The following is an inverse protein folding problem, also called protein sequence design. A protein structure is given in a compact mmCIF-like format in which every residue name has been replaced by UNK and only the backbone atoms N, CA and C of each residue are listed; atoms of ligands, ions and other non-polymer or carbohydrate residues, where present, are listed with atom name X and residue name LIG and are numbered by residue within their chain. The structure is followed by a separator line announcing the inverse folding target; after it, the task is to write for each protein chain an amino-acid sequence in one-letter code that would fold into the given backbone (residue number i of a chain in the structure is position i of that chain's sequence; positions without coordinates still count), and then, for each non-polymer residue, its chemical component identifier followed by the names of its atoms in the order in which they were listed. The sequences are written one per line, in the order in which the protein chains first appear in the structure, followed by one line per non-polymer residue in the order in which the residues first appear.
data_IF_529607936782
#
_entry.id   IF_529607936782
#
_cell.length_a   1.000
_cell.length_b   1.000
_cell.length_c   1.000
_cell.angle_alpha   90.00
_cell.angle_beta   90.00
_cell.angle_gamma   90.00
#
_symmetry.space_group_name_H-M   'P 1'
#
loop_
_entity.id
_entity.type
_entity.pdbx_description
1 polymer ?
#
# COMPACT_ATOMS: atom_id res chain seq x y z
N UNK A 1 -0.60 -37.11 33.68
CA UNK A 1 -0.38 -36.79 32.24
C UNK A 1 0.06 -37.23 31.14
N UNK A 2 -1.08 -37.97 30.62
CA UNK A 2 -0.02 -38.56 29.61
C UNK A 2 1.04 -38.17 28.49
N UNK A 3 2.38 -38.61 28.46
CA UNK A 3 3.55 -38.06 27.44
C UNK A 3 3.12 -38.00 26.14
N UNK A 4 2.22 -38.02 25.91
CA UNK A 4 1.41 -38.26 24.01
C UNK A 4 1.01 -36.34 24.39
N UNK A 5 0.19 -36.33 25.42
CA UNK A 5 -0.02 -34.67 25.59
C UNK A 5 0.65 -33.47 25.39
N UNK A 6 2.13 -33.37 25.65
CA UNK A 6 3.00 -33.13 26.14
C UNK A 6 3.76 -32.72 24.33
N UNK A 7 4.09 -34.03 23.93
CA UNK A 7 4.57 -33.98 22.24
C UNK A 7 3.53 -32.94 21.65
N UNK A 8 2.66 -33.60 21.55
CA UNK A 8 1.36 -32.69 20.70
C UNK A 8 1.00 -31.29 21.34
N UNK A 9 1.72 -30.81 22.48
CA UNK A 9 1.56 -29.47 22.58
C UNK A 9 3.10 -28.71 22.23
N UNK A 10 3.99 -29.22 21.97
CA UNK A 10 5.05 -29.19 22.12
C UNK A 10 5.52 -28.14 20.27
N UNK A 11 5.12 -29.46 19.83
CA UNK A 11 4.50 -29.55 18.22
C UNK A 11 3.83 -28.06 17.83
N UNK A 12 2.77 -28.11 18.32
CA UNK A 12 1.61 -26.84 18.02
C UNK A 12 2.68 -25.54 18.45
N UNK A 13 2.89 -25.49 19.39
CA UNK A 13 3.51 -24.33 19.86
C UNK A 13 5.18 -23.94 18.94
N UNK A 14 6.12 -24.78 18.57
CA UNK A 14 6.90 -24.70 17.48
C UNK A 14 6.55 -24.48 16.26
N UNK A 15 5.01 -24.73 15.38
CA UNK A 15 4.41 -24.52 14.51
C UNK A 15 3.83 -23.21 14.51
N UNK A 16 3.28 -23.08 15.95
CA UNK A 16 3.20 -21.87 15.98
C UNK A 16 4.04 -20.12 16.06
N UNK A 17 5.30 -20.85 16.81
CA UNK A 17 6.34 -19.69 16.98
C UNK A 17 6.94 -19.87 15.90
N UNK A 18 7.59 -20.73 14.59
CA UNK A 18 7.95 -21.17 13.08
C UNK A 18 6.99 -20.05 12.51
N UNK A 19 5.47 -20.03 12.14
CA UNK A 19 4.90 -19.05 11.73
C UNK A 19 5.06 -17.61 12.22
N UNK A 20 5.39 -17.49 13.10
CA UNK A 20 5.30 -15.75 13.88
C UNK A 20 6.98 -15.55 13.88
N UNK A 21 8.00 -16.60 13.26
CA UNK A 21 9.15 -16.48 12.86
C UNK A 21 9.39 -15.54 11.11
N UNK A 22 8.56 -16.73 10.48
CA UNK A 22 8.49 -16.28 9.45
C UNK A 22 8.03 -15.19 9.02
N UNK A 23 7.04 -14.22 9.64
CA UNK A 23 6.23 -12.78 9.55
C UNK A 23 7.20 -12.36 9.89
N UNK A 24 8.99 -11.85 10.31
CA UNK A 24 9.47 -10.92 10.90
C UNK A 24 9.44 -10.12 9.91
N UNK A 25 9.66 -8.87 10.17
CA UNK A 25 10.36 -7.56 9.43
C UNK A 25 11.55 -7.64 9.02
N UNK A 26 11.58 -7.68 7.45
CA UNK A 26 12.87 -7.11 7.09
C UNK A 26 13.68 -5.65 7.39
N UNK A 27 12.56 -4.80 7.66
CA UNK A 27 13.17 -3.39 8.45
C UNK A 27 13.64 -2.81 7.31
N UNK A 28 13.33 -3.13 6.14
CA UNK A 28 12.92 -2.33 4.82
C UNK A 28 11.53 -1.71 4.36
N UNK A 29 12.11 -0.56 3.38
CA UNK A 29 10.85 -0.11 2.99
C UNK A 29 9.53 -0.95 1.47
N UNK A 30 8.67 -1.30 1.80
CA UNK A 30 8.01 -2.04 0.61
C UNK A 30 6.64 -0.66 0.11
N UNK A 31 6.52 -1.08 -1.13
CA UNK A 31 5.73 -0.17 -1.87
C UNK A 31 5.13 -1.56 -2.72
N UNK A 32 3.92 -1.85 -2.23
CA UNK A 32 3.35 -3.14 -3.04
C UNK A 32 2.31 -2.54 -3.81
N UNK A 33 2.10 -2.84 -4.89
CA UNK A 33 0.91 -2.39 -5.37
C UNK A 33 0.23 -3.75 -5.90
N UNK A 34 -1.15 -4.01 -4.85
CA UNK A 34 -1.88 -5.15 -4.98
C UNK A 34 -2.68 -5.46 -6.42
N UNK A 35 -2.46 -7.20 -6.66
CA UNK A 35 -3.22 -7.25 -7.52
C UNK A 35 -4.77 -7.48 -7.54
N UNK A 36 -5.23 -6.53 -7.75
CA UNK A 36 -6.81 -6.49 -7.60
C UNK A 36 -7.02 -4.71 -9.18
N UNK A 37 -8.18 -4.75 -9.19
CA UNK A 37 -8.87 -3.27 -10.18
C UNK A 37 -8.85 -2.25 -8.86
N UNK A 38 -8.24 -1.07 -9.79
CA UNK A 38 -7.71 -0.31 -9.38
C UNK A 38 -6.51 0.03 -9.11
N UNK A 39 -6.08 -0.75 -8.60
CA UNK A 39 -4.12 -1.45 -8.06
C UNK A 39 -3.64 -0.78 -7.14
N UNK A 40 -4.77 -0.44 -6.06
CA UNK A 40 -4.30 0.30 -4.58
C UNK A 40 -2.73 -0.59 -4.07
N UNK A 41 -2.43 0.78 -3.74
CA UNK A 41 -0.58 0.32 -2.95
C UNK A 41 -0.63 0.11 -1.22
N UNK A 42 -0.04 -0.65 -1.28
CA UNK A 42 0.36 -0.76 0.20
C UNK A 42 1.66 -0.92 0.71
N UNK A 43 1.72 0.52 1.64
CA UNK A 43 3.58 1.08 2.20
C UNK A 43 3.56 0.27 3.54
N UNK A 44 4.23 -0.24 2.99
CA UNK A 44 5.00 -0.90 4.36
C UNK A 44 6.56 -0.37 4.80
N UNK A 45 6.21 0.63 6.68
CA UNK A 45 7.76 1.20 6.25
C UNK A 45 8.82 0.27 6.95
N UNK A 46 10.03 0.78 7.34
CA UNK A 46 11.22 -0.22 8.19
C UNK A 46 10.32 -0.22 9.23
N UNK A 47 9.74 0.34 10.74
CA UNK A 47 9.49 0.77 11.30
C UNK A 47 8.03 -0.42 11.87
N UNK A 48 7.60 -0.98 10.53
CA UNK A 48 6.18 -1.78 9.88
C UNK A 48 4.97 -0.57 10.29
N UNK A 49 5.13 0.59 9.84
CA UNK A 49 3.81 1.18 9.96
C UNK A 49 3.40 0.84 8.68
N UNK A 50 1.79 0.89 8.05
CA UNK A 50 0.92 0.43 7.11
C UNK A 50 0.18 1.44 6.80
N UNK A 51 0.48 1.50 5.43
CA UNK A 51 -0.30 2.60 4.64
C UNK A 51 -0.94 2.20 3.19
N UNK A 52 -2.20 1.99 3.42
CA UNK A 52 -2.92 1.93 2.15
C UNK A 52 -3.60 3.10 1.27
N UNK A 53 -3.04 3.24 0.16
CA UNK A 53 -3.44 4.29 -1.21
C UNK A 53 -4.44 3.47 -1.77
N UNK A 54 -5.15 4.28 -2.08
CA UNK A 54 -6.28 3.47 -3.33
C UNK A 54 -7.64 2.67 -2.75
N UNK A 55 -8.28 2.18 -3.54
CA UNK A 55 -9.04 1.09 -3.46
C UNK A 55 -9.78 0.72 -4.79
N UNK A 56 -10.22 -0.24 -4.57
CA UNK A 56 -10.83 -1.42 -5.70
C UNK A 56 -12.30 -1.23 -6.06
N UNK A 57 -12.48 -1.68 -7.24
CA UNK A 57 -13.92 -2.11 -7.37
C UNK A 57 -15.04 -3.40 -6.74
N UNK A 58 -13.93 -4.36 -6.28
CA UNK A 58 -14.20 -5.58 -5.39
C UNK A 58 -13.83 -5.48 -3.78
N UNK A 59 -14.89 -5.05 -3.33
CA UNK A 59 -14.67 -4.90 -1.39
C UNK A 59 -13.59 -6.55 -0.80
N UNK A 60 -14.20 -7.61 -1.65
CA UNK A 60 -13.57 -8.50 -0.91
C UNK A 60 -12.14 -9.16 -1.89
N UNK A 61 -12.06 -8.89 -3.05
CA UNK A 61 -10.98 -8.84 -3.73
C UNK A 61 -9.63 -7.87 -2.94
N UNK A 62 -10.14 -6.57 -2.42
CA UNK A 62 -8.98 -6.10 -2.01
C UNK A 62 -8.68 -6.45 -0.36
N UNK A 63 -9.45 -6.90 0.09
CA UNK A 63 -9.30 -7.78 1.61
C UNK A 63 -8.49 -8.66 1.16
N UNK A 64 -8.67 -9.36 0.36
CA UNK A 64 -7.92 -10.71 -0.05
C UNK A 64 -6.58 -10.55 -0.32
N UNK A 65 -6.45 -9.06 -1.24
CA UNK A 65 -5.08 -8.92 -1.39
C UNK A 65 -4.44 -8.44 -0.19
N UNK A 66 -5.02 -7.68 0.67
CA UNK A 66 -4.58 -7.16 1.60
C UNK A 66 -4.40 -8.44 2.84
N UNK A 67 -4.94 -9.64 3.14
CA UNK A 67 -4.76 -10.64 3.59
C UNK A 67 -3.70 -11.48 3.03
N UNK A 68 -3.35 -11.53 2.10
CA UNK A 68 -2.03 -12.15 1.26
C UNK A 68 -0.53 -11.15 1.41
N UNK A 69 -0.66 -9.98 1.63
CA UNK A 69 0.32 -8.96 1.99
C UNK A 69 0.64 -9.05 3.55
N UNK A 70 -0.14 -9.23 4.38
CA UNK A 70 -0.21 -8.87 5.96
C UNK A 70 -0.33 -10.29 7.01
N UNK A 71 0.11 -10.22 7.88
CA UNK A 71 -0.06 -11.64 8.92
C UNK A 71 -1.58 -11.93 8.98
N UNK A 72 -2.15 -12.66 9.32
CA UNK A 72 -3.46 -12.95 9.12
C UNK A 72 -4.05 -12.23 10.21
N UNK A 73 -3.21 -11.62 11.41
CA UNK A 73 -3.83 -11.56 13.05
C UNK A 73 -3.31 -9.94 12.47
N UNK A 74 -2.29 -9.35 11.90
CA UNK A 74 -2.25 -8.13 11.48
C UNK A 74 -3.34 -7.37 10.90
N UNK A 75 -3.98 -6.75 11.38
CA UNK A 75 -5.19 -5.84 11.07
C UNK A 75 -5.00 -4.34 11.21
N UNK A 76 -3.81 -3.75 11.08
CA UNK A 76 -3.70 -2.24 11.58
C UNK A 76 -3.33 -1.58 10.52
N UNK A 77 -3.75 -0.59 10.32
CA UNK A 77 -3.26 0.77 8.95
C UNK A 77 -3.15 1.75 9.30
N UNK A 78 -2.18 2.14 10.02
CA UNK A 78 -1.77 3.69 10.37
C UNK A 78 -2.29 4.91 9.58
N UNK A 79 -2.74 4.52 7.83
CA UNK A 79 -3.42 5.45 7.38
C UNK A 79 -3.76 5.05 6.25
N UNK A 80 -5.11 5.61 6.09
CA UNK A 80 -5.76 5.82 4.28
C UNK A 80 -5.63 6.29 4.01
N UNK A 81 -5.08 6.61 2.69
CA UNK A 81 -5.41 7.59 1.52
C UNK A 81 -6.32 7.35 0.60
N UNK A 82 -7.24 8.00 0.36
CA UNK A 82 -8.56 8.11 -0.51
C UNK A 82 -8.29 9.44 -1.70
N UNK A 83 -7.02 9.02 -2.26
CA UNK A 83 -6.99 9.63 -3.31
C UNK A 83 -7.64 9.56 -4.49
N UNK A 84 -8.32 10.53 -5.22
CA UNK A 84 -9.14 10.13 -6.58
C UNK A 84 -9.64 8.76 -6.90
N UNK A 85 -10.66 8.67 -5.73
CA UNK A 85 -11.74 7.53 -5.17
C UNK A 85 -12.82 7.38 -6.07
N UNK A 86 -13.03 6.80 -7.09
CA UNK A 86 -14.46 6.71 -7.54
C UNK A 86 -15.24 6.35 -6.66
N UNK A 87 -16.69 6.23 -7.15
CA UNK A 87 -17.43 5.59 -6.35
C UNK A 87 -17.77 4.35 -6.14
N UNK A 88 -17.70 3.61 -7.17
CA UNK A 88 -17.94 2.11 -7.05
C UNK A 88 -16.50 1.79 -6.32
N UNK A 89 -15.21 2.02 -6.23
CA UNK A 89 -13.96 1.73 -5.16
C UNK A 89 -14.46 2.31 -3.55
N UNK A 90 -15.22 2.54 -3.28
CA UNK A 90 -15.86 3.70 -2.36
C UNK A 90 -16.05 2.45 -1.36
N UNK A 91 -16.44 1.78 -1.68
CA UNK A 91 -17.37 -0.09 -1.61
C UNK A 91 -15.78 -0.39 -1.01
N UNK A 92 -14.57 -0.76 -1.53
CA UNK A 92 -14.02 -1.42 -1.08
C UNK A 92 -12.87 -1.16 0.31
N UNK A 93 -13.11 0.01 0.47
CA UNK A 93 -12.59 1.68 1.61
C UNK A 93 -13.58 1.05 2.65
N UNK A 94 -14.53 1.16 2.67
CA UNK A 94 -15.64 0.87 3.35
C UNK A 94 -15.78 -0.58 4.45
N UNK A 95 -15.37 -1.84 3.44
CA UNK A 95 -15.22 -2.99 3.73
C UNK A 95 -14.11 -3.22 4.90
N UNK A 96 -12.81 -2.16 4.01
CA UNK A 96 -11.38 -2.15 5.02
C UNK A 96 -11.94 -1.57 6.20
N UNK A 97 -12.37 -0.44 6.22
CA UNK A 97 -13.03 0.36 7.88
C UNK A 97 -13.57 -0.90 8.76
N UNK A 98 -14.01 -1.40 7.96
CA UNK A 98 -14.97 -2.74 8.42
C UNK A 98 -14.39 -4.08 9.43
N UNK A 99 -13.23 -4.50 8.59
CA UNK A 99 -12.05 -5.25 8.73
C UNK A 99 -10.74 -5.31 9.33
N UNK A 100 -10.56 -3.82 9.48
CA UNK A 100 -8.66 -2.99 9.78
C UNK A 100 -8.97 -2.04 10.70
N UNK A 101 -8.31 -2.00 11.51
CA UNK A 101 -7.87 -0.91 12.29
C UNK A 101 -7.69 0.27 11.82
N UNK A 102 -7.97 0.93 10.81
CA UNK A 102 -7.35 2.21 10.82
C UNK A 102 -7.21 3.33 11.60
N UNK A 103 -6.07 4.10 11.90
CA UNK A 103 -5.21 5.08 12.29
C UNK A 103 -6.35 6.30 11.86
N UNK A 104 -5.35 7.22 10.86
CA UNK A 104 -5.81 8.23 10.05
C UNK A 104 -6.36 7.98 9.04
N UNK A 105 -6.68 9.10 8.36
CA UNK A 105 -7.20 8.91 6.77
C UNK A 105 -7.03 10.52 6.61
N UNK A 106 -6.52 10.17 5.14
CA UNK A 106 -6.63 11.38 4.01
C UNK A 106 -7.53 11.22 3.37
N UNK A 107 -8.29 12.10 2.76
CA UNK A 107 -9.43 11.82 1.44
C UNK A 107 -9.26 12.78 0.52
N UNK A 108 -9.47 13.07 -0.33
CA UNK A 108 -10.05 14.17 -1.71
C UNK A 108 -11.61 14.27 -1.10
N UNK A 109 -12.11 15.48 -1.56
CA UNK A 109 -13.74 15.59 -1.17
C UNK A 109 -14.48 14.05 -1.65
N UNK A 110 -15.28 13.74 -0.77
CA UNK A 110 -16.08 12.49 -1.24
C UNK A 110 -17.52 13.24 -1.58
N UNK A 111 -18.13 12.89 -2.25
CA UNK A 111 -19.50 13.45 -2.39
C UNK A 111 -20.39 12.43 -1.48
N UNK A 112 -21.51 13.29 -1.02
CA UNK A 112 -22.29 12.38 0.08
C UNK A 112 -23.73 11.88 -0.64
N UNK A 113 -24.05 12.65 -1.82
CA UNK A 113 -25.34 11.59 -2.86
C UNK A 113 -25.12 10.65 -3.50
N UNK A 114 -24.37 10.17 -3.98
CA UNK A 114 -24.17 8.08 -3.51
C UNK A 114 -24.60 8.18 -2.40
N UNK A 115 -24.67 6.56 -2.92
CA UNK A 115 -25.07 5.42 -2.04
C UNK A 115 -23.85 5.55 -1.07
N UNK A 116 -22.54 5.54 -2.00
CA UNK A 116 -21.18 4.58 -1.02
C UNK A 116 -20.96 5.76 -0.47
N UNK A 117 -21.07 6.78 -0.92
CA UNK A 117 -20.57 8.27 -0.01
C UNK A 117 -21.55 8.82 1.33
N UNK A 118 -22.69 8.26 1.07
CA UNK A 118 -23.43 8.34 2.51
C UNK A 118 -23.46 7.59 3.13
N UNK A 119 -22.96 6.01 3.06
CA UNK A 119 -22.47 4.57 3.98
C UNK A 119 -20.90 5.29 4.11
N UNK A 120 -20.09 5.68 3.41
CA UNK A 120 -18.83 6.39 3.93
C UNK A 120 -19.17 7.51 5.12
N UNK A 121 -19.66 8.67 4.83
CA UNK A 121 -19.80 9.45 6.23
C UNK A 121 -20.28 8.65 7.07
N UNK A 122 -21.54 7.63 7.14
CA UNK A 122 -21.97 7.22 8.42
C UNK A 122 -20.96 6.28 8.65
N UNK A 123 -20.08 5.47 8.48
CA UNK A 123 -19.35 4.61 8.85
C UNK A 123 -17.99 5.11 9.55
N UNK A 124 -17.97 6.27 8.96
CA UNK A 124 -16.68 7.62 9.22
C UNK A 124 -17.17 7.94 10.98
N UNK A 125 -18.87 8.60 10.78
CA UNK A 125 -19.39 8.95 12.16
C UNK A 125 -19.66 8.00 13.07
N UNK A 126 -19.71 6.46 12.91
CA UNK A 126 -19.61 5.42 13.84
C UNK A 126 -18.20 5.23 14.39
N UNK A 127 -17.32 5.55 13.56
CA UNK A 127 -16.13 5.57 14.13
C UNK A 127 -15.40 6.56 15.00
N UNK A 128 -16.16 7.56 14.54
CA UNK A 128 -15.80 8.89 15.53
C UNK A 128 -13.90 9.48 14.37
N UNK A 129 -14.27 9.15 13.25
CA UNK A 129 -12.95 9.51 12.52
C UNK A 129 -13.38 10.69 11.53
N UNK A 130 -12.60 11.70 11.18
CA UNK A 130 -12.90 12.73 10.51
C UNK A 130 -11.52 12.79 9.62
N UNK A 131 -11.91 12.62 8.43
CA UNK A 131 -10.73 12.83 7.07
C UNK A 131 -9.96 13.68 7.19
N UNK A 132 -9.38 13.81 6.67
CA UNK A 132 -7.96 15.39 6.48
C UNK A 132 -7.78 15.15 5.81
N UNK A 133 -7.70 16.51 4.68
CA UNK A 133 -7.25 16.80 3.23
C UNK A 133 -5.94 15.82 3.22
N UNK A 134 -5.80 15.55 2.07
CA UNK A 134 -4.44 15.10 1.82
C UNK A 134 -3.27 16.70 1.75
N UNK A 135 -2.15 16.07 2.42
CA UNK A 135 -1.38 16.81 2.78
C UNK A 135 -0.35 16.35 3.52
N UNK A 136 1.24 16.73 2.90
CA UNK A 136 2.56 16.19 3.67
C UNK A 136 2.63 15.16 4.92
N UNK A 137 3.17 14.17 5.24
CA UNK A 137 3.22 13.94 6.70
C UNK A 137 4.08 12.86 6.61
N UNK A 138 5.02 12.99 7.44
CA UNK A 138 5.79 12.33 8.03
C UNK A 138 5.21 10.71 8.20
N UNK A 139 5.87 9.89 7.88
CA UNK A 139 5.48 8.57 8.46
C UNK A 139 6.50 7.68 9.11
N UNK A 140 7.95 7.63 9.22
CA UNK A 140 8.83 7.62 9.86
C UNK A 140 10.26 8.60 9.74
N UNK A 141 11.40 8.45 10.53
CA UNK A 141 12.36 9.63 10.39
C UNK A 141 13.31 9.12 8.99
N UNK A 142 13.16 10.26 8.26
CA UNK A 142 13.30 9.69 6.08
C UNK A 142 12.68 9.01 5.33
N UNK A 143 11.34 8.89 5.82
CA UNK A 143 10.16 8.40 5.26
C UNK A 143 8.95 8.91 4.86
N UNK A 144 8.02 9.92 4.21
CA UNK A 144 7.18 10.60 3.97
C UNK A 144 6.13 10.03 2.98
N UNK A 145 4.90 10.66 2.91
CA UNK A 145 3.91 10.79 2.26
C UNK A 145 3.81 12.36 1.06
N UNK A 146 3.84 13.00 0.54
CA UNK A 146 3.69 13.71 -0.02
C UNK A 146 2.61 14.11 -1.14
N UNK A 147 2.16 15.10 -1.50
CA UNK A 147 0.61 14.97 -2.50
C UNK A 147 1.29 15.98 -3.96
N UNK A 148 0.98 15.88 -5.13
CA UNK A 148 1.13 16.42 -6.17
C UNK A 148 0.25 16.46 -6.76
N UNK A 149 -1.17 17.91 -6.12
CA UNK A 149 -2.71 17.58 -6.23
C UNK A 149 -2.35 16.45 -5.37
N UNK A 150 -3.79 15.73 -6.23
CA UNK A 150 -4.31 14.45 -5.58
C UNK A 150 -3.39 12.89 -5.95
N UNK A 151 -2.12 13.21 -6.18
CA UNK A 151 -1.36 12.03 -6.75
C UNK A 151 -0.47 12.02 -5.36
N UNK A 152 -0.46 10.40 -4.66
CA UNK A 152 0.53 10.72 -3.73
C UNK A 152 1.78 9.97 -4.14
N UNK A 153 2.63 10.73 -3.07
CA UNK A 153 3.79 10.63 -3.27
C UNK A 153 4.44 9.76 -2.25
N UNK A 154 5.71 9.06 -2.48
CA UNK A 154 6.62 8.65 -1.28
C UNK A 154 7.59 8.88 -1.57
N UNK A 155 8.08 9.33 -0.36
CA UNK A 155 9.56 9.76 -0.58
C UNK A 155 10.52 9.17 0.88
N UNK A 156 11.43 8.31 0.45
CA UNK A 156 12.30 7.58 0.90
C UNK A 156 13.65 7.83 0.58
N UNK A 157 14.03 8.56 1.44
CA UNK A 157 16.46 8.67 1.23
C UNK A 157 16.68 9.11 -0.02
N UNK A 158 15.41 10.29 -0.37
CA UNK A 158 15.62 11.02 -1.65
C UNK A 158 15.49 9.93 -2.74
N UNK A 159 14.59 9.24 -2.76
CA UNK A 159 13.91 8.31 -3.92
C UNK A 159 12.37 9.01 -3.85
N UNK A 160 11.48 9.20 -4.70
CA UNK A 160 10.28 10.06 -4.59
C UNK A 160 9.30 8.58 -5.35
N UNK A 161 8.72 7.96 -5.16
CA UNK A 161 7.78 6.74 -5.69
C UNK A 161 6.56 7.62 -6.03
N UNK A 162 6.22 8.04 -7.46
CA UNK A 162 4.61 8.36 -7.55
C UNK A 162 3.67 7.48 -7.76
N UNK A 163 2.13 6.96 -7.07
CA UNK A 163 1.07 6.49 -8.01
C UNK A 163 0.06 7.31 -8.10
N UNK A 164 0.22 6.86 -9.65
CA UNK A 164 -0.89 7.63 -10.57
C UNK A 164 0.30 8.89 -11.07
N UNK A 165 -0.54 9.50 -12.39
CA UNK A 165 0.58 10.54 -13.25
C UNK A 165 1.06 12.05 -12.20
N UNK A 166 2.34 11.98 -12.44
CA UNK A 166 2.76 13.05 -11.48
C UNK A 166 3.51 14.19 -12.39
N UNK A 167 3.55 15.11 -12.32
CA UNK A 167 4.50 16.39 -13.00
C UNK A 167 6.03 16.26 -12.41
N UNK A 168 6.05 15.99 -11.19
CA UNK A 168 6.76 16.66 -9.76
C UNK A 168 8.02 14.92 -10.11
N UNK A 169 7.36 13.48 -10.69
CA UNK A 169 7.92 12.62 -10.62
C UNK A 169 8.49 12.45 -12.04
N UNK A 170 9.98 12.09 -11.73
CA UNK A 170 10.48 11.72 -13.34
C UNK A 170 10.83 10.34 -13.44
N UNK A 171 10.86 9.56 -14.47
CA UNK A 171 10.78 8.29 -14.62
C UNK A 171 12.14 8.10 -15.40
N UNK A 172 12.99 7.00 -14.79
CA UNK A 172 14.32 7.05 -15.35
C UNK A 172 14.33 5.23 -15.93
N UNK A 173 14.46 5.49 -17.42
CA UNK A 173 14.58 4.16 -17.89
C UNK A 173 16.15 3.63 -17.97
N UNK A 174 16.61 2.25 -17.38
CA UNK A 174 17.93 1.96 -17.52
C UNK A 174 17.85 0.69 -18.12
N UNK A 175 18.64 1.06 -19.35
CA UNK A 175 18.49 0.04 -20.56
C UNK A 175 20.28 -0.50 -20.74
N UNK A 176 20.95 0.10 -20.02
CA UNK A 176 22.71 -0.23 -19.66
C UNK A 176 23.28 0.04 -18.45
N UNK A 177 24.22 -0.57 -18.22
CA UNK A 177 24.97 -0.02 -16.61
C UNK A 177 25.37 1.24 -16.76
N UNK A 178 24.70 2.37 -16.48
CA UNK A 178 25.09 3.65 -15.97
C UNK A 178 25.97 3.93 -14.89
N UNK A 179 27.09 4.01 -14.73
CA UNK A 179 28.10 4.59 -14.00
C UNK A 179 27.59 5.34 -12.38
N UNK A 180 26.54 6.57 -12.75
CA UNK A 180 25.97 7.30 -12.08
C UNK A 180 24.62 7.47 -12.15
N UNK A 181 23.44 7.36 -10.91
CA UNK A 181 22.41 7.87 -11.47
C UNK A 181 22.28 9.38 -11.58
N UNK A 182 21.19 10.21 -11.78
CA UNK A 182 21.35 11.84 -11.44
C UNK A 182 20.92 12.06 -10.33
N UNK A 183 20.99 12.95 -10.17
CA UNK A 183 20.88 13.89 -8.96
C UNK A 183 19.84 13.92 -7.83
N UNK A 184 18.37 13.32 -8.36
CA UNK A 184 16.98 13.51 -8.18
C UNK A 184 16.18 12.24 -8.31
N UNK A 185 14.82 12.12 -7.73
CA UNK A 185 14.53 11.15 -7.59
C UNK A 185 13.28 10.34 -9.13
N UNK A 186 13.17 8.81 -8.80
CA UNK A 186 13.39 8.66 -10.28
C UNK A 186 11.88 7.48 -10.90
N UNK A 187 10.60 7.16 -9.74
CA UNK A 187 9.82 6.21 -10.05
C UNK A 187 8.54 6.35 -10.37
N UNK A 188 7.51 5.94 -10.98
CA UNK A 188 6.16 6.38 -11.65
C UNK A 188 5.75 5.17 -11.57
N UNK A 189 4.05 4.73 -10.80
CA UNK A 189 4.15 3.54 -11.07
C UNK A 189 2.44 3.94 -11.58
N UNK A 190 1.92 3.34 -12.69
CA UNK A 190 0.78 4.00 -13.27
C UNK A 190 0.02 2.39 -13.81
N UNK A 191 -1.21 2.66 -13.97
CA UNK A 191 -2.38 2.12 -14.10
C UNK A 191 -2.75 1.39 -15.36
N UNK A 192 -2.97 2.38 -16.40
CA UNK A 192 -3.29 2.71 -17.54
C UNK A 192 -2.10 2.96 -18.83
N UNK A 193 -2.35 2.22 -19.89
CA UNK A 193 -1.44 2.91 -21.31
C UNK A 193 -1.59 3.87 -21.28
N UNK A 194 -0.84 4.82 -21.32
CA UNK A 194 -0.70 6.36 -21.74
C UNK A 194 -0.33 6.32 -23.48
N UNK A 195 -0.91 5.30 -24.26
CA UNK A 195 -0.39 5.17 -25.67
C UNK A 195 0.66 4.05 -25.87
N UNK A 196 1.42 4.29 -26.42
CA UNK A 196 3.12 3.70 -27.03
C UNK A 196 3.89 4.21 -26.87
N UNK A 197 3.64 4.47 -25.06
CA UNK A 197 4.96 5.07 -24.78
C UNK A 197 5.84 4.24 -23.55
N UNK A 198 7.38 3.81 -24.10
CA UNK A 198 8.44 3.29 -23.15
C UNK A 198 8.30 3.23 -21.92
N UNK A 199 7.53 3.82 -21.32
CA UNK A 199 8.13 4.92 -19.71
C UNK A 199 7.43 3.62 -18.84
N UNK A 200 6.64 3.08 -19.31
CA UNK A 200 5.66 2.53 -18.32
C UNK A 200 6.44 1.19 -17.43
N UNK A 201 6.44 1.00 -16.71
CA UNK A 201 6.09 -0.38 -16.34
C UNK A 201 5.37 -0.96 -15.94
N UNK A 202 5.08 -2.02 -17.07
CA UNK A 202 3.88 -2.58 -17.45
C UNK A 202 3.45 -3.73 -16.23
N UNK A 203 3.10 -3.76 -15.37
CA UNK A 203 2.78 -3.79 -14.21
C UNK A 203 1.55 -4.97 -14.80
N UNK A 204 2.11 -6.38 -15.37
CA UNK A 204 1.39 -7.36 -16.05
C UNK A 204 -0.26 -7.70 -15.45
N UNK A 205 -1.34 -7.78 -16.99
CA UNK A 205 -2.70 -7.85 -16.31
C UNK A 205 -3.07 -8.96 -15.18
N UNK A 206 -2.21 -9.59 -14.58
CA UNK A 206 -2.32 -9.99 -13.37
C UNK A 206 -1.17 -9.98 -12.52
N UNK A 207 -1.07 -9.64 -11.29
CA UNK A 207 0.03 -10.20 -10.46
C UNK A 207 0.19 -8.73 -9.20
N UNK A 208 1.11 -9.10 -8.52
CA UNK A 208 1.97 -7.93 -6.77
C UNK A 208 3.32 -7.97 -7.62
N UNK A 209 3.29 -6.22 -7.70
CA UNK A 209 4.79 -5.68 -7.85
C UNK A 209 5.48 -5.54 -6.01
N UNK A 210 6.23 -5.63 -5.92
CA UNK A 210 6.75 -5.66 -4.57
C UNK A 210 8.14 -4.81 -4.56
N UNK A 211 8.01 -3.28 -4.47
CA UNK A 211 8.78 -2.39 -4.75
C UNK A 211 10.09 -1.95 -3.46
N UNK A 212 10.91 -2.74 -3.17
CA UNK A 212 11.94 -2.81 -2.03
C UNK A 212 13.06 -1.78 -2.17
N UNK A 213 12.66 -1.23 -1.36
CA UNK A 213 13.51 0.33 -0.98
C UNK A 213 14.69 0.01 0.19
N UNK A 214 16.23 0.13 -0.39
CA UNK A 214 17.21 0.06 0.29
C UNK A 214 18.43 1.45 0.07
N UNK A 215 18.93 1.70 1.43
CA UNK A 215 20.16 2.89 1.05
C UNK A 215 20.51 2.59 -0.01
N UNK A 216 21.10 3.34 -0.94
CA UNK A 216 21.68 2.85 -2.88
C UNK A 216 20.57 2.18 -3.61
N UNK A 217 19.59 1.35 -3.19
CA UNK A 217 19.24 0.90 -4.19
C UNK A 217 17.66 0.67 -4.06
N UNK A 218 16.89 0.18 -5.75
CA UNK A 218 15.71 -0.32 -5.63
C UNK A 218 15.59 -1.46 -6.30
N UNK A 219 15.16 -2.88 -5.21
CA UNK A 219 14.81 -3.85 -6.17
C UNK A 219 13.43 -3.99 -6.14
N UNK A 220 13.03 -4.88 -7.37
CA UNK A 220 11.57 -5.55 -8.02
C UNK A 220 11.29 -6.48 -7.75
N UNK A 221 10.09 -7.18 -7.22
CA UNK A 221 10.04 -8.33 -7.21
C UNK A 221 8.44 -8.59 -7.68
N UNK A 222 8.70 -9.35 -8.55
CA UNK A 222 7.04 -9.78 -9.11
C UNK A 222 6.59 -10.94 -8.70
N UNK A 223 5.22 -11.02 -7.99
CA UNK A 223 4.71 -12.70 -7.92
C UNK A 223 3.26 -12.56 -8.70
N UNK A 224 3.09 -13.58 -8.99
CA UNK A 224 1.93 -13.87 -10.37
C UNK A 224 1.33 -14.89 -9.71
#
# INVERSE_FOLDING_TARGET
MTPKRLVFGGSLLAILLGVVLSWQRDAQLHVVALDVDGHPVLVRTPSGRQILIGGASSPSALLSALGGQLPFWDRDIDLLVASEIETDQLNSLLAVLDRYTVGQIMATEIAGDSRAGREWWAMLSRLGKTPMTPQNAILEPGIGVSFDGAVPLIEAGGLTIAIGPSDEAQINLIGQPIDRLPDGPQLVLMWQPAGSDTRLVDLADRGTVDLVVTPGAVSIATER
#
